data_IF_127464848902
#
_entry.id   IF_127464848902
#
_cell.length_a   1.000
_cell.length_b   1.000
_cell.length_c   1.000
_cell.angle_alpha   90.00
_cell.angle_beta   90.00
_cell.angle_gamma   90.00
#
_symmetry.space_group_name_H-M   'P 1'
#
loop_
_entity.id
_entity.type
_entity.pdbx_description
1 polymer ?
#
# COMPACT_ATOMS: atom_id res chain seq x y z
N UNK A 1 -2.33 -3.39 -20.37
CA UNK A 1 -1.30 -2.64 -20.35
C UNK A 1 0.05 -2.35 -18.70
N UNK A 2 0.85 -2.18 -19.20
CA UNK A 2 1.81 -1.82 -18.01
C UNK A 2 2.52 -0.51 -18.22
N UNK A 3 2.39 0.37 -17.03
CA UNK A 3 3.14 1.67 -17.13
C UNK A 3 3.99 1.42 -15.69
N UNK A 4 5.56 2.13 -16.33
CA UNK A 4 6.57 2.35 -15.39
C UNK A 4 6.61 3.68 -14.74
N UNK A 5 7.21 4.19 -13.58
CA UNK A 5 7.55 4.82 -13.20
C UNK A 5 8.74 4.97 -12.03
N UNK A 6 9.69 6.00 -12.65
CA UNK A 6 10.93 5.65 -11.68
C UNK A 6 10.23 6.91 -10.67
N UNK A 7 9.80 7.74 -10.48
CA UNK A 7 9.77 8.57 -9.34
C UNK A 7 8.04 8.58 -8.75
N UNK A 8 7.13 9.68 -9.04
CA UNK A 8 6.38 9.07 -8.11
C UNK A 8 4.90 9.76 -8.80
N UNK A 9 3.72 9.28 -8.82
CA UNK A 9 2.11 9.80 -8.77
C UNK A 9 2.13 10.79 -8.17
N UNK A 10 1.77 12.23 -8.43
CA UNK A 10 1.35 13.28 -7.30
C UNK A 10 0.78 14.36 -8.05
N UNK A 11 0.13 15.38 -7.50
CA UNK A 11 0.47 16.54 -7.93
C UNK A 11 1.59 17.25 -8.01
N UNK A 12 1.65 18.81 -8.67
CA UNK A 12 2.37 19.50 -8.63
C UNK A 12 2.73 20.18 -7.27
N UNK A 13 3.87 20.16 -6.62
CA UNK A 13 4.43 20.51 -5.49
C UNK A 13 3.93 22.04 -4.63
N UNK A 14 4.18 23.15 -6.45
CA UNK A 14 3.61 24.34 -5.89
C UNK A 14 2.30 24.40 -5.57
N UNK A 15 1.34 23.62 -6.13
CA UNK A 15 -0.46 23.82 -5.66
C UNK A 15 -0.78 23.14 -4.96
N UNK A 16 -1.05 24.02 -3.54
CA UNK A 16 -1.67 22.84 -2.85
C UNK A 16 -2.76 22.34 -2.71
N UNK A 17 -3.68 23.24 -4.42
CA UNK A 17 -5.25 22.55 -4.31
C UNK A 17 -5.25 22.07 -5.81
N UNK A 18 -3.87 21.36 -6.34
CA UNK A 18 -4.58 20.72 -7.32
C UNK A 18 -5.13 19.18 -7.23
N UNK A 19 -6.61 19.19 -8.05
CA UNK A 19 -6.75 17.76 -8.21
C UNK A 19 -6.30 16.65 -9.23
N UNK A 20 -6.07 15.49 -8.91
CA UNK A 20 -5.95 14.68 -9.43
C UNK A 20 -6.49 13.32 -9.88
N UNK A 21 -6.80 13.30 -10.76
CA UNK A 21 -7.74 11.74 -11.23
C UNK A 21 -6.96 10.37 -11.08
N UNK A 22 -7.10 9.75 -10.93
CA UNK A 22 -6.28 8.20 -11.06
C UNK A 22 -7.36 7.53 -10.96
N UNK A 23 -7.48 6.83 -12.26
CA UNK A 23 -8.37 5.88 -12.96
C UNK A 23 -7.04 4.50 -13.03
N UNK A 24 -7.13 3.16 -12.38
CA UNK A 24 -7.04 2.34 -13.23
C UNK A 24 -8.35 0.89 -13.16
N UNK A 25 -8.15 0.36 -13.66
CA UNK A 25 -9.05 -1.05 -14.83
C UNK A 25 -8.35 -1.65 -15.08
N UNK A 26 -9.49 -2.76 -15.17
CA UNK A 26 -9.13 -4.42 -15.58
C UNK A 26 -7.59 -4.36 -16.33
N UNK A 27 -6.98 -5.23 -15.53
CA UNK A 27 -5.63 -5.74 -16.71
C UNK A 27 -4.35 -4.82 -16.62
N UNK A 28 -4.68 -3.74 -15.99
CA UNK A 28 -3.92 -2.70 -15.76
C UNK A 28 -2.63 -2.67 -14.87
N UNK A 29 -1.27 -2.60 -15.26
CA UNK A 29 -0.39 -2.70 -14.13
C UNK A 29 0.26 -1.43 -13.77
N UNK A 30 0.15 -0.85 -12.84
CA UNK A 30 1.39 0.09 -12.35
C UNK A 30 2.40 0.20 -12.00
N UNK A 31 3.47 0.54 -12.06
CA UNK A 31 4.34 0.03 -10.97
C UNK A 31 5.27 1.09 -10.47
N UNK A 32 5.44 1.65 -9.27
CA UNK A 32 5.74 3.00 -8.98
C UNK A 32 7.54 2.20 -8.19
N UNK A 33 8.79 2.81 -9.35
CA UNK A 33 9.69 2.11 -8.62
C UNK A 33 10.01 3.27 -7.33
N UNK A 34 9.88 4.74 -7.49
CA UNK A 34 10.52 5.70 -6.41
C UNK A 34 11.80 5.61 -6.33
N UNK A 35 12.88 5.54 -7.14
CA UNK A 35 14.16 5.71 -7.22
C UNK A 35 14.40 7.33 -7.29
N UNK A 36 13.62 8.27 -7.52
CA UNK A 36 13.37 9.24 -7.93
C UNK A 36 12.17 10.01 -7.09
N UNK A 37 11.70 9.37 -5.88
CA UNK A 37 11.07 10.55 -5.10
C UNK A 37 11.45 11.67 -4.45
N UNK A 38 10.97 12.13 -4.48
CA UNK A 38 10.75 13.13 -2.56
C UNK A 38 10.60 12.35 -1.32
N UNK A 39 11.38 12.35 -1.15
CA UNK A 39 11.53 11.73 0.45
C UNK A 39 9.67 12.16 1.11
N UNK A 40 9.81 13.27 1.30
CA UNK A 40 8.56 13.92 1.79
C UNK A 40 7.63 13.60 1.83
N UNK A 41 7.16 13.02 0.05
CA UNK A 41 5.76 13.25 -0.84
C UNK A 41 5.68 11.76 -0.88
N UNK A 42 4.46 11.19 -0.86
CA UNK A 42 4.25 9.60 -1.53
C UNK A 42 4.60 9.42 -2.83
N UNK A 43 4.76 8.03 -2.97
CA UNK A 43 5.00 7.80 -4.19
C UNK A 43 3.75 7.46 -4.84
N UNK A 44 2.64 7.51 -4.42
CA UNK A 44 1.41 7.86 -5.15
C UNK A 44 0.74 8.49 -4.07
N UNK A 45 0.26 10.57 -4.28
CA UNK A 45 -0.24 11.67 -3.26
C UNK A 45 -1.56 11.60 -4.41
N UNK A 46 -2.47 11.03 -3.49
CA UNK A 46 -4.24 12.03 -3.55
C UNK A 46 -4.80 12.62 -2.74
N UNK A 47 -4.35 13.71 -3.24
CA UNK A 47 -4.49 15.19 -2.10
C UNK A 47 -6.81 14.66 -2.09
N UNK A 48 -7.28 15.51 -1.16
CA UNK A 48 -8.64 15.77 -1.25
C UNK A 48 -9.27 16.89 -1.89
N UNK A 49 -8.38 17.45 -2.59
CA UNK A 49 -8.72 19.07 -3.43
C UNK A 49 -9.81 18.44 -4.84
N UNK A 50 -10.87 17.39 -4.60
CA UNK A 50 -11.61 17.43 -5.99
C UNK A 50 -10.93 16.37 -6.38
N UNK A 51 -10.02 15.52 -5.97
CA UNK A 51 -9.30 14.39 -6.71
C UNK A 51 -10.30 13.14 -6.58
N UNK A 52 -9.87 12.38 -7.65
CA UNK A 52 -10.60 11.12 -7.59
C UNK A 52 -9.77 9.96 -7.88
N UNK A 53 -10.09 8.83 -6.88
CA UNK A 53 -8.93 7.65 -6.64
C UNK A 53 -10.18 6.44 -7.20
N UNK A 54 -9.91 5.88 -8.54
CA UNK A 54 -10.73 4.91 -8.72
C UNK A 54 -9.82 3.89 -9.47
N UNK A 55 -10.05 2.34 -8.48
CA UNK A 55 -9.20 1.31 -8.89
C UNK A 55 -10.27 -0.05 -9.60
N UNK A 56 -10.62 -0.61 -10.09
CA UNK A 56 -11.67 -2.04 -10.14
C UNK A 56 -10.47 -2.89 -11.32
N UNK A 57 -11.14 -4.04 -10.99
CA UNK A 57 -11.02 -5.40 -11.70
C UNK A 57 -10.03 -6.52 -11.03
N UNK A 58 -8.40 -6.67 -12.13
CA UNK A 58 -7.79 -7.22 -11.57
C UNK A 58 -6.66 -6.84 -11.84
N UNK A 59 -6.48 -4.94 -11.43
CA UNK A 59 -5.33 -4.03 -11.50
C UNK A 59 -4.75 -4.15 -10.62
N UNK A 60 -3.35 -4.14 -10.91
CA UNK A 60 -2.26 -3.80 -10.11
C UNK A 60 -1.46 -2.64 -9.87
N UNK A 61 -1.57 -2.06 -8.67
CA UNK A 61 -0.37 -0.89 -8.13
C UNK A 61 0.13 -1.62 -7.44
N UNK A 62 1.48 -1.51 -8.01
CA UNK A 62 3.43 -1.94 -6.99
C UNK A 62 3.92 -0.84 -6.84
N UNK A 63 4.05 -0.41 -5.43
CA UNK A 63 5.22 -0.18 -4.52
C UNK A 63 6.51 -1.01 -4.64
N UNK A 64 7.62 -0.53 -5.43
CA UNK A 64 8.73 -0.94 -4.76
C UNK A 64 9.96 -0.66 -4.20
N UNK A 65 9.69 0.86 -3.94
CA UNK A 65 10.54 1.02 -2.56
C UNK A 65 9.76 1.91 -1.53
N UNK A 66 9.81 1.72 -0.43
CA UNK A 66 9.28 2.08 0.98
C UNK A 66 10.35 3.54 0.86
N UNK A 67 10.00 3.78 2.70
CA UNK A 67 10.68 4.86 2.62
C UNK A 67 10.01 6.40 3.13
N UNK A 68 8.87 6.66 2.82
CA UNK A 68 8.26 7.26 2.54
C UNK A 68 8.11 8.09 4.22
N UNK A 69 8.23 9.52 4.44
CA UNK A 69 8.29 9.95 5.65
C UNK A 69 6.82 11.10 6.09
N UNK A 70 6.19 12.30 5.77
CA UNK A 70 5.53 12.79 6.12
C UNK A 70 3.95 12.43 5.84
N UNK A 71 4.21 12.03 4.18
CA UNK A 71 2.96 11.65 3.97
C UNK A 71 3.13 10.26 3.31
N UNK A 72 3.99 9.55 3.91
CA UNK A 72 4.38 7.84 3.74
C UNK A 72 4.36 7.33 2.19
N UNK A 73 4.24 6.39 1.70
CA UNK A 73 4.49 6.10 -0.08
C UNK A 73 3.10 5.68 -0.36
N UNK A 74 1.99 5.44 -0.06
CA UNK A 74 0.68 5.45 -0.24
C UNK A 74 -0.12 6.67 0.77
N UNK A 75 -0.64 7.97 -0.19
CA UNK A 75 -1.33 8.74 0.61
C UNK A 75 -2.60 9.24 -0.45
N UNK A 76 -3.82 8.70 0.15
CA UNK A 76 -5.45 8.50 -0.37
C UNK A 76 -5.84 9.37 0.08
N UNK A 77 -6.51 10.11 0.02
CA UNK A 77 -7.37 11.55 0.61
C UNK A 77 -8.34 11.99 -0.82
N UNK A 78 -8.30 11.10 -1.08
CA UNK A 78 -9.39 11.48 -2.50
C UNK A 78 -10.68 11.83 -2.16
N UNK A 79 -11.23 13.29 -2.71
CA UNK A 79 -12.75 13.57 -2.26
C UNK A 79 -14.16 12.65 -2.94
N UNK A 80 -13.71 12.14 -3.93
CA UNK A 80 -14.41 10.81 -4.32
C UNK A 80 -13.75 9.67 -4.63
N UNK A 81 -13.86 8.52 -4.57
CA UNK A 81 -13.65 7.25 -5.30
C UNK A 81 -14.32 6.27 -5.44
N UNK A 82 -14.30 5.56 -6.42
CA UNK A 82 -14.74 4.27 -6.86
C UNK A 82 -13.45 3.07 -7.05
N UNK A 83 -13.74 2.28 -5.57
CA UNK A 83 -13.02 1.10 -5.33
C UNK A 83 -13.70 0.02 -5.57
N UNK A 84 -13.74 -1.17 -6.48
CA UNK A 84 -14.63 -2.08 -6.50
C UNK A 84 -13.36 -3.37 -6.81
N UNK A 85 -12.42 -3.31 -7.30
CA UNK A 85 -11.41 -4.33 -7.08
C UNK A 85 -9.98 -3.48 -6.99
N UNK A 86 -9.13 -4.56 -7.22
CA UNK A 86 -7.86 -4.51 -8.02
C UNK A 86 -6.68 -4.89 -6.59
N UNK A 87 -5.80 -4.59 -6.75
CA UNK A 87 -4.57 -4.73 -5.43
C UNK A 87 -3.53 -3.72 -5.55
N UNK A 88 -3.09 -3.14 -3.74
CA UNK A 88 -2.08 -2.87 -3.96
C UNK A 88 -0.81 -3.43 -3.50
N UNK A 89 0.14 -3.64 -4.25
CA UNK A 89 1.01 -4.66 -3.47
C UNK A 89 2.12 -3.90 -3.34
N UNK A 90 2.65 -4.35 -1.87
CA UNK A 90 3.90 -3.42 -1.40
C UNK A 90 5.43 -4.74 -1.83
N UNK A 91 5.95 -4.77 -2.62
CA UNK A 91 6.40 -5.27 -3.04
C UNK A 91 7.86 -4.89 -3.64
N UNK A 92 9.30 -5.06 -3.29
CA UNK A 92 10.58 -4.57 -3.43
C UNK A 92 10.61 -5.67 -4.49
N UNK A 93 12.04 -5.11 -5.21
CA UNK A 93 12.27 -5.74 -6.61
C UNK A 93 13.44 -6.37 -6.84
N UNK A 94 13.99 -6.85 -5.34
CA UNK A 94 15.49 -7.49 -4.76
C UNK A 94 16.55 -5.93 -5.17
N UNK A 95 15.90 -5.04 -4.26
CA UNK A 95 16.78 -3.61 -3.65
C UNK A 95 17.56 -4.46 -2.87
N UNK A 96 17.65 -5.23 -2.02
CA UNK A 96 18.59 -5.75 -1.37
C UNK A 96 18.24 -5.47 0.22
N UNK A 97 17.58 -4.50 0.84
CA UNK A 97 17.34 -4.06 1.91
C UNK A 97 16.07 -3.66 2.22
N UNK A 98 15.51 -4.18 3.76
CA UNK A 98 14.27 -4.21 3.74
C UNK A 98 13.74 -2.82 3.83
N UNK A 99 12.20 -3.03 3.12
CA UNK A 99 11.51 -1.64 2.38
C UNK A 99 10.27 -1.46 3.30
N UNK A 100 9.77 -0.63 4.06
CA UNK A 100 8.73 -0.25 4.45
C UNK A 100 7.91 0.87 4.36
N UNK A 101 6.89 0.22 3.57
CA UNK A 101 5.85 1.08 2.80
C UNK A 101 4.78 1.40 3.77
N UNK A 102 4.52 3.10 3.75
CA UNK A 102 3.45 3.80 4.89
C UNK A 102 2.83 3.85 3.89
N UNK A 103 1.18 3.52 4.84
CA UNK A 103 -0.46 3.97 4.02
C UNK A 103 -0.55 4.54 4.93
N UNK A 104 -1.36 5.51 4.41
CA UNK A 104 -2.08 6.57 4.97
C UNK A 104 -3.55 7.18 3.61
N UNK A 105 -4.47 6.21 3.82
CA UNK A 105 -5.41 6.10 3.39
C UNK A 105 -7.18 6.57 4.16
N UNK A 106 -7.74 7.34 3.70
CA UNK A 106 -9.16 7.84 4.27
C UNK A 106 -9.90 6.85 3.17
N UNK A 107 -9.69 6.77 2.05
CA UNK A 107 -10.18 5.87 0.96
C UNK A 107 -10.20 4.41 0.96
N UNK A 108 -11.18 3.88 0.96
CA UNK A 108 -10.82 2.44 0.92
C UNK A 108 -9.77 1.82 0.02
N UNK A 109 -9.33 0.68 0.03
CA UNK A 109 -8.26 -0.15 -0.83
C UNK A 109 -9.08 -1.14 -1.15
N UNK A 110 -9.07 -2.23 -2.35
CA UNK A 110 -10.02 -3.10 -2.19
C UNK A 110 -8.90 -4.82 -1.73
N UNK A 111 -7.79 -4.90 -2.22
CA UNK A 111 -6.77 -5.97 -1.88
C UNK A 111 -5.64 -5.35 -1.80
N UNK A 112 -5.05 -5.37 -0.46
CA UNK A 112 -3.47 -5.70 -0.33
C UNK A 112 -2.82 -6.74 0.01
N UNK A 113 -1.72 -6.47 -0.82
CA UNK A 113 -0.72 -7.80 -0.37
C UNK A 113 0.74 -7.24 -0.20
N UNK A 114 1.17 -7.78 1.12
CA UNK A 114 2.53 -7.48 1.41
C UNK A 114 3.24 -9.13 1.11
N UNK A 115 4.49 -8.91 -0.06
CA UNK A 115 5.12 -9.83 -0.52
C UNK A 115 6.69 -8.92 -0.33
N UNK A 116 7.12 -10.03 0.60
CA UNK A 116 9.14 -9.92 0.63
C UNK A 116 9.64 -10.84 0.15
N UNK A 117 10.65 -11.52 -0.07
CA UNK A 117 11.01 -12.63 -0.70
C UNK A 117 12.31 -13.57 -0.49
N UNK A 118 12.98 -12.56 0.49
CA UNK A 118 14.58 -13.41 1.37
C UNK A 118 14.27 -12.65 2.67
N UNK A 119 15.32 -12.56 3.72
CA UNK A 119 15.75 -11.62 4.79
C UNK A 119 16.22 -10.58 4.24
N UNK A 120 16.73 -10.20 3.13
CA UNK A 120 17.51 -9.13 3.00
C UNK A 120 16.54 -8.06 2.20
N UNK A 121 15.20 -8.78 1.71
CA UNK A 121 14.09 -7.97 1.11
C UNK A 121 12.80 -8.20 1.95
N UNK A 122 12.56 -8.17 2.98
CA UNK A 122 11.62 -8.00 3.57
C UNK A 122 10.99 -6.69 3.10
N UNK A 123 9.75 -7.06 3.22
CA UNK A 123 8.59 -5.93 2.95
C UNK A 123 7.72 -5.94 4.14
N UNK A 124 7.42 -4.73 4.75
CA UNK A 124 6.33 -4.12 5.55
C UNK A 124 5.64 -3.30 5.19
N UNK A 125 4.22 -3.51 5.24
CA UNK A 125 3.56 -2.55 5.12
C UNK A 125 2.80 -2.01 6.33
N UNK A 126 3.02 -0.57 6.02
CA UNK A 126 2.72 -0.30 7.88
C UNK A 126 1.75 0.92 7.92
N UNK A 127 0.61 1.24 8.67
CA UNK A 127 -0.62 2.15 8.59
C UNK A 127 0.10 3.12 8.99
N UNK A 128 -0.08 4.38 8.45
CA UNK A 128 -0.29 5.84 9.14
C UNK A 128 -1.30 6.70 9.24
N UNK A 129 -0.88 7.35 10.47
CA UNK A 129 -2.53 8.04 10.66
C UNK A 129 -3.62 8.23 10.63
N UNK A 130 -4.25 7.37 9.56
CA UNK A 130 -5.46 7.53 9.53
C UNK A 130 -6.26 5.51 9.11
N UNK A 131 -7.17 5.66 9.92
CA UNK A 131 -8.12 4.38 9.84
C UNK A 131 -7.87 3.73 8.45
N UNK A 132 -7.29 2.03 8.17
CA UNK A 132 -7.90 1.86 7.16
C UNK A 132 -8.71 0.70 6.77
N UNK A 133 -9.16 0.81 5.45
CA UNK A 133 -10.68 -0.40 5.32
C UNK A 133 -9.73 -0.60 4.30
N UNK A 134 -9.88 -2.57 4.09
CA UNK A 134 -9.81 -2.96 3.13
C UNK A 134 -11.12 -4.37 3.06
N UNK A 135 -11.43 -4.13 1.39
CA UNK A 135 -12.62 -4.42 1.07
C UNK A 135 -13.08 -5.63 0.75
N UNK A 136 -11.59 -5.98 -0.08
CA UNK A 136 -11.36 -7.63 -0.33
C UNK A 136 -10.11 -8.57 0.63
N UNK A 137 -9.23 -8.50 0.11
CA UNK A 137 -8.23 -9.62 0.95
C UNK A 137 -7.16 -8.55 1.29
N UNK A 138 -6.64 -9.25 2.74
CA UNK A 138 -5.17 -8.54 3.16
C UNK A 138 -4.72 -9.92 3.04
N UNK A 139 -3.80 -9.74 2.23
CA UNK A 139 -2.60 -10.80 2.09
C UNK A 139 -1.18 -10.91 2.44
N UNK A 140 -0.76 -11.57 3.19
CA UNK A 140 0.86 -11.46 4.08
C UNK A 140 1.02 -12.81 3.59
N UNK A 141 2.24 -12.75 2.18
CA UNK A 141 2.52 -13.58 1.26
C UNK A 141 3.51 -14.46 1.59
N UNK A 142 4.64 -14.28 2.06
CA UNK A 142 5.80 -14.95 2.96
C UNK A 142 5.97 -14.86 4.44
N UNK A 143 7.61 -15.60 4.64
CA UNK A 143 7.82 -15.03 5.63
C UNK A 143 8.56 -14.20 6.41
N UNK A 144 8.98 -13.29 5.26
CA UNK A 144 9.48 -11.96 4.98
C UNK A 144 8.46 -11.20 4.83
N UNK A 145 7.37 -10.95 4.65
CA UNK A 145 5.91 -10.32 4.55
C UNK A 145 5.66 -9.78 6.56
N UNK A 146 5.68 -8.42 6.40
CA UNK A 146 5.00 -7.63 7.51
C UNK A 146 3.50 -6.92 7.51
N UNK A 147 2.75 -7.56 7.80
CA UNK A 147 1.91 -5.86 8.76
C UNK A 147 1.71 -5.59 9.68
N UNK A 148 1.68 -3.99 9.68
CA UNK A 148 1.52 -3.58 10.76
C UNK A 148 0.47 -2.71 10.58
N UNK A 149 -0.48 -2.66 11.67
CA UNK A 149 -1.63 -1.45 12.16
C UNK A 149 -1.09 -0.53 12.88
N UNK A 150 0.33 -0.37 13.42
CA UNK A 150 0.81 0.33 14.14
C UNK A 150 0.02 1.25 15.09
N UNK A 151 -1.01 0.67 15.97
CA UNK A 151 -2.16 0.77 16.46
C UNK A 151 -3.23 1.78 16.28
N UNK A 152 -3.31 1.69 14.73
CA UNK A 152 -4.20 2.03 13.90
C UNK A 152 -5.01 1.07 13.67
N UNK A 153 -6.71 1.48 13.80
CA UNK A 153 -7.67 0.24 13.36
C UNK A 153 -7.56 0.03 12.30
N UNK A 154 -7.62 -0.89 11.56
CA UNK A 154 -7.71 -1.62 10.41
C UNK A 154 -9.00 -2.54 10.71
N UNK A 155 -9.94 -2.13 9.34
CA UNK A 155 -10.91 -2.91 8.67
C UNK A 155 -10.41 -3.52 7.73
N UNK A 156 -11.08 -4.78 7.63
CA UNK A 156 -11.02 -6.08 6.81
C UNK A 156 -12.10 -6.52 6.69
N UNK A 157 -12.82 -6.21 5.47
CA UNK A 157 -14.21 -6.78 5.02
C UNK A 157 -13.91 -7.85 4.84
N UNK A 158 -12.84 -8.43 4.02
CA UNK A 158 -13.11 -9.80 2.94
C UNK A 158 -12.34 -10.75 4.04
N UNK A 159 -11.26 -11.22 3.11
CA UNK A 159 -10.28 -12.57 4.05
C UNK A 159 -9.15 -11.68 4.74
N UNK A 160 -8.88 -12.26 5.42
CA UNK A 160 -7.32 -12.22 5.80
C UNK A 160 -6.33 -13.03 5.63
N UNK A 161 -5.10 -13.45 5.37
CA UNK A 161 -4.65 -15.05 4.51
C UNK A 161 -3.34 -14.76 5.01
N UNK A 162 -2.46 -15.31 5.87
CA UNK A 162 -1.34 -14.95 6.71
C UNK A 162 -0.58 -16.25 6.28
N UNK A 163 0.68 -16.33 5.24
CA UNK A 163 1.36 -17.34 4.49
C UNK A 163 2.87 -17.51 5.55
N UNK A 164 2.86 -16.72 6.36
CA UNK A 164 3.91 -17.04 7.25
C UNK A 164 3.68 -18.44 7.81
N UNK A 165 4.88 -19.24 7.32
CA UNK A 165 4.99 -20.36 8.40
C UNK A 165 5.42 -20.19 9.52
N UNK A 166 4.88 -20.68 10.62
CA UNK A 166 4.68 -20.90 12.27
C UNK A 166 6.08 -21.20 12.68
N UNK A 167 7.17 -21.02 12.12
CA UNK A 167 8.35 -22.07 12.54
C UNK A 167 9.67 -20.51 12.00
N UNK A 168 8.95 -19.93 11.55
CA UNK A 168 10.17 -18.58 10.97
C UNK A 168 10.36 -17.93 12.48
N UNK A 169 11.60 -18.61 12.93
CA UNK A 169 11.86 -18.17 14.25
C UNK A 169 12.77 -16.89 13.88
N UNK A 170 11.88 -16.59 14.93
CA UNK A 170 12.58 -15.01 16.08
C UNK A 170 13.21 -13.84 15.29
N UNK A 171 13.72 -13.34 14.39
CA UNK A 171 13.77 -12.48 13.25
C UNK A 171 13.39 -11.67 12.80
N UNK A 172 12.28 -12.41 11.81
CA UNK A 172 10.98 -12.11 11.03
C UNK A 172 10.24 -12.93 11.41
N UNK A 173 9.53 -12.86 12.56
CA UNK A 173 8.01 -12.79 12.88
C UNK A 173 7.01 -11.91 11.13
N UNK A 174 7.19 -12.47 10.44
CA UNK A 174 6.65 -11.87 9.58
C UNK A 174 5.00 -11.93 10.13
N UNK A 175 4.25 -11.32 9.70
CA UNK A 175 2.64 -11.23 9.68
C UNK A 175 2.32 -10.53 10.10
N UNK A 176 1.11 -10.29 10.98
CA UNK A 176 0.06 -9.55 11.67
C UNK A 176 1.17 -8.92 12.74
N UNK A 177 1.58 -8.06 12.69
CA UNK A 177 1.94 -7.42 14.26
C UNK A 177 0.47 -6.51 14.81
N UNK A 178 0.74 -6.02 16.07
CA UNK A 178 0.17 -5.80 16.61
C UNK A 178 -0.61 -4.05 16.35
N UNK A 179 -1.23 -3.79 15.46
CA UNK A 179 -2.40 -2.57 15.94
C UNK A 179 -3.59 -2.77 16.32
N UNK A 180 -4.82 -1.97 16.56
CA UNK A 180 -6.21 -3.25 16.73
C UNK A 180 -6.54 -3.20 15.56
N UNK A 181 -7.18 -4.63 15.79
CA UNK A 181 -7.93 -4.80 14.23
C UNK A 181 -9.26 -4.62 15.05
N UNK A 182 -10.08 -3.94 14.50
CA UNK A 182 -11.38 -3.13 15.07
C UNK A 182 -12.85 -4.14 14.33
N UNK A 183 -12.16 -4.92 13.18
CA UNK A 183 -13.36 -5.88 12.76
C UNK A 183 -12.63 -6.56 11.54
N UNK A 184 -12.64 -8.41 12.06
CA UNK A 184 -12.17 -8.59 10.74
C UNK A 184 -13.97 -9.67 10.61
N UNK A 185 -14.04 -9.72 9.45
CA UNK A 185 -15.96 -9.89 8.95
C UNK A 185 -15.55 -11.15 7.91
N UNK A 186 -15.27 -12.32 8.11
CA UNK A 186 -15.26 -13.51 7.06
C UNK A 186 -16.52 -13.63 6.39
#
# INVERSE_FOLDING_TARGET
GTLFVNGQIRRNASVLNGALTYKQADNSTVIINGSNAIPTRAKLEITNFGSIFNMSGTSTLRLIRGGGTSFGDLFLQAASNTVTGGTILCQQGGIGTPQTYSIDALVPIFNLTVDGSTALNTATARVINNPLTIKGALLINDDFSIFSGNGINVNILGNLVNNNSSNATGINAGGYQSGSVTQLTT
#
